data_IF_515711107553
#
_entry.id   IF_515711107553
#
_cell.length_a   1.000
_cell.length_b   1.000
_cell.length_c   1.000
_cell.angle_alpha   90.00
_cell.angle_beta   90.00
_cell.angle_gamma   90.00
#
_symmetry.space_group_name_H-M   'P 1'
#
loop_
_entity.id
_entity.type
_entity.pdbx_description
1 polymer ?
#
# COMPACT_ATOMS: atom_id res chain seq x y z
N UNK A 1 15.53 7.71 2.76
CA UNK A 1 14.68 8.37 3.87
C UNK A 1 13.55 7.48 4.50
N UNK A 2 12.67 7.71 5.48
CA UNK A 2 11.79 7.24 6.47
C UNK A 2 10.60 7.76 5.57
N UNK A 3 9.98 7.01 5.04
CA UNK A 3 8.34 7.37 4.40
C UNK A 3 7.35 6.71 5.06
N UNK A 4 6.22 7.12 5.77
CA UNK A 4 4.78 6.48 6.31
C UNK A 4 3.92 6.83 4.74
N UNK A 5 3.17 6.27 4.43
CA UNK A 5 2.09 6.82 3.82
C UNK A 5 0.51 6.83 4.02
N UNK A 6 -0.27 7.50 4.20
CA UNK A 6 -1.23 7.93 4.42
C UNK A 6 -2.34 8.00 3.17
N UNK A 7 -3.38 7.20 3.35
CA UNK A 7 -4.19 6.75 2.19
C UNK A 7 -5.71 6.78 2.40
N UNK A 8 -6.45 7.63 1.62
CA UNK A 8 -7.94 7.05 1.55
C UNK A 8 -8.23 5.93 1.04
N UNK A 9 -9.24 5.61 1.43
CA UNK A 9 -10.02 3.86 1.17
C UNK A 9 -11.04 3.64 1.49
N UNK A 10 -12.36 3.79 0.91
CA UNK A 10 -13.40 3.10 1.74
C UNK A 10 -13.92 1.86 1.35
N UNK A 11 -13.57 1.33 -0.09
CA UNK A 11 -14.13 0.15 -0.11
C UNK A 11 -13.24 -1.34 0.09
N UNK A 12 -13.52 -1.56 1.00
CA UNK A 12 -13.22 -3.05 1.69
C UNK A 12 -13.80 -4.03 2.41
N UNK A 13 -13.94 -5.18 1.74
CA UNK A 13 -15.14 -6.37 2.49
C UNK A 13 -14.36 -6.92 3.99
N UNK A 14 -15.10 -7.08 4.74
CA UNK A 14 -14.99 -8.64 5.87
C UNK A 14 -13.60 -9.51 5.42
N UNK A 15 -12.36 -9.21 5.72
CA UNK A 15 -11.24 -10.06 6.02
C UNK A 15 -10.53 -9.31 5.18
N UNK A 16 -10.61 -8.07 4.44
CA UNK A 16 -9.91 -7.62 3.13
C UNK A 16 -9.15 -6.19 3.96
N UNK A 17 -8.02 -5.54 3.56
CA UNK A 17 -6.87 -4.85 4.12
C UNK A 17 -6.65 -3.95 2.77
N UNK A 18 -6.51 -2.40 3.19
CA UNK A 18 -5.61 -1.88 2.24
C UNK A 18 -4.16 -2.06 2.26
N UNK A 19 -3.23 -1.83 0.93
CA UNK A 19 -2.23 -2.09 1.32
C UNK A 19 -1.18 -0.94 -0.03
N UNK A 20 -0.03 -0.99 0.46
CA UNK A 20 0.79 -0.05 -0.49
C UNK A 20 2.16 -0.33 -1.48
N UNK A 21 2.03 -0.51 -2.51
CA UNK A 21 3.16 -1.14 -3.12
C UNK A 21 3.84 -0.39 -3.99
N UNK A 22 5.46 -0.30 -4.17
CA UNK A 22 6.13 0.74 -5.24
C UNK A 22 6.99 0.50 -6.14
N UNK A 23 7.79 1.15 -6.59
CA UNK A 23 8.64 1.21 -7.77
C UNK A 23 9.92 0.58 -7.24
N UNK A 24 10.40 0.70 -5.55
CA UNK A 24 11.73 0.56 -4.90
C UNK A 24 11.33 -0.91 -4.14
N UNK A 25 12.18 -1.98 -4.46
CA UNK A 25 12.37 -2.62 -3.63
C UNK A 25 12.18 -2.98 -1.73
N UNK A 26 12.39 -1.58 -1.25
CA UNK A 26 11.58 -1.53 -0.07
C UNK A 26 10.36 -0.95 0.27
N UNK A 27 9.12 -1.04 -0.93
CA UNK A 27 7.93 -0.95 -1.85
C UNK A 27 7.19 -2.08 -2.03
N UNK A 28 8.07 -3.41 -2.36
CA UNK A 28 7.87 -4.54 -2.85
C UNK A 28 7.88 -4.78 -4.22
N UNK A 29 8.33 -3.18 -5.21
CA UNK A 29 9.12 -3.96 -6.54
C UNK A 29 8.19 -4.51 -7.05
N UNK A 30 6.63 -3.53 -7.44
CA UNK A 30 5.51 -3.96 -7.67
C UNK A 30 4.71 -5.45 -7.69
N UNK A 31 5.63 -6.27 -6.73
CA UNK A 31 5.09 -7.60 -6.33
C UNK A 31 3.78 -7.33 -5.14
N UNK A 32 2.84 -7.59 -5.22
CA UNK A 32 1.75 -7.43 -4.39
C UNK A 32 1.59 -8.07 -3.15
N UNK A 33 2.48 -9.80 -3.41
CA UNK A 33 3.27 -10.82 -1.97
C UNK A 33 3.82 -9.74 -1.05
N UNK A 34 4.55 -8.85 -1.57
CA UNK A 34 5.25 -7.83 -1.02
C UNK A 34 4.92 -6.44 -0.29
N UNK A 35 3.67 -6.41 -0.66
CA UNK A 35 2.88 -4.78 -0.03
C UNK A 35 2.75 -4.91 1.11
N UNK A 36 3.29 -3.52 1.53
CA UNK A 36 2.92 -2.86 2.88
C UNK A 36 1.86 -2.65 2.94
N UNK A 37 1.23 -3.40 4.33
CA UNK A 37 -0.05 -3.33 4.60
C UNK A 37 -0.44 -2.34 5.82
N UNK A 38 -1.79 -1.80 5.11
CA UNK A 38 -1.95 -0.55 6.03
C UNK A 38 -2.92 -0.57 7.16
N UNK A 39 -3.15 -0.12 8.23
CA UNK A 39 -3.87 -0.27 9.20
C UNK A 39 -4.58 1.06 9.42
N UNK A 40 -6.09 0.56 9.53
CA UNK A 40 -7.11 2.09 10.16
C UNK A 40 -7.65 1.38 11.19
N UNK A 41 -8.79 2.63 11.72
CA UNK A 41 -9.56 2.36 12.95
C UNK A 41 -10.68 2.78 12.52
N UNK A 42 -11.76 3.14 13.27
CA UNK A 42 -12.95 3.44 13.14
C UNK A 42 -13.03 4.48 13.30
N UNK A 43 -11.91 5.23 14.53
CA UNK A 43 -12.18 7.02 14.31
C UNK A 43 -11.04 7.76 13.10
N UNK A 44 -9.95 6.85 12.34
CA UNK A 44 -9.74 7.41 11.91
C UNK A 44 -9.85 6.86 9.84
N UNK A 45 -11.12 6.38 9.87
CA UNK A 45 -11.26 5.68 8.97
C UNK A 45 -12.07 6.97 8.05
N UNK A 46 -12.16 7.23 6.58
CA UNK A 46 -11.52 6.22 5.60
C UNK A 46 -10.33 6.55 5.49
N UNK A 47 -9.30 6.81 6.17
CA UNK A 47 -7.42 6.92 6.16
C UNK A 47 -6.91 5.59 6.43
N UNK A 48 -5.90 5.25 6.07
CA UNK A 48 -5.03 3.86 6.27
C UNK A 48 -3.79 4.02 6.52
N UNK A 49 -3.10 4.25 7.07
CA UNK A 49 -1.54 4.11 7.39
C UNK A 49 -0.60 2.82 7.20
N UNK A 50 0.14 3.05 6.49
CA UNK A 50 1.26 1.60 6.71
C UNK A 50 2.01 1.76 7.61
N UNK A 51 2.86 0.92 7.62
CA UNK A 51 4.08 1.46 8.49
C UNK A 51 5.18 1.75 7.79
N UNK A 52 6.35 2.47 8.89
CA UNK A 52 7.23 3.06 8.32
C UNK A 52 8.34 2.71 7.31
N UNK A 53 8.83 2.79 6.24
CA UNK A 53 9.51 1.94 5.59
C UNK A 53 11.08 3.19 5.20
N UNK A 54 11.90 2.66 5.24
CA UNK A 54 13.35 3.24 5.26
C UNK A 54 13.40 3.05 3.21
N UNK A 55 13.57 4.21 2.65
CA UNK A 55 14.06 4.26 1.48
C UNK A 55 15.38 4.28 1.28
N UNK A 56 16.27 3.55 0.37
CA UNK A 56 17.52 3.63 -0.41
C UNK A 56 17.78 5.50 -0.39
N UNK A 57 19.46 6.05 0.04
CA UNK A 57 19.26 7.00 -0.01
C UNK A 57 19.87 7.25 -1.58
N UNK A 58 19.90 8.13 -2.30
CA UNK A 58 19.84 8.86 -3.73
C UNK A 58 18.41 8.50 -4.79
N UNK A 59 17.46 7.37 -4.12
CA UNK A 59 16.11 7.57 -5.32
C UNK A 59 15.78 8.70 -5.53
N UNK A 60 15.54 8.99 -6.61
CA UNK A 60 14.94 10.49 -6.86
C UNK A 60 13.62 9.79 -7.40
N UNK A 61 12.87 8.86 -7.79
CA UNK A 61 11.94 9.09 -8.13
C UNK A 61 11.36 8.01 -6.89
N UNK A 62 10.04 7.93 -6.49
CA UNK A 62 9.86 6.63 -5.76
C UNK A 62 7.78 6.76 -6.46
N UNK A 63 7.82 5.45 -7.00
CA UNK A 63 6.23 5.69 -7.58
C UNK A 63 5.62 4.51 -6.88
N UNK A 64 4.18 4.92 -6.37
CA UNK A 64 2.97 3.77 -5.26
C UNK A 64 1.90 4.01 -6.19
N UNK A 65 1.36 2.43 -5.51
CA UNK A 65 -0.08 1.98 -5.93
C UNK A 65 -0.57 0.94 -4.34
N UNK A 66 -2.08 1.70 -4.77
CA UNK A 66 -3.35 1.55 -3.50
C UNK A 66 -3.54 -0.21 -4.19
N UNK A 67 -3.34 -1.12 -3.36
CA UNK A 67 -4.57 -2.13 -3.82
C UNK A 67 -5.44 -2.94 -2.49
N UNK A 68 -6.58 -3.43 -2.60
CA UNK A 68 -7.08 -4.27 -1.28
C UNK A 68 -6.98 -5.91 -1.98
N UNK A 69 -6.27 -6.03 -0.75
CA UNK A 69 -6.76 -7.77 -0.83
C UNK A 69 -6.78 -8.49 0.38
N UNK A 70 -6.68 -9.75 0.62
CA UNK A 70 -7.06 -10.56 1.84
C UNK A 70 -5.74 -10.10 2.49
N UNK A 71 -6.61 -10.06 3.86
CA UNK A 71 -6.03 -9.62 5.15
C UNK A 71 -4.48 -10.79 5.33
N UNK A 72 -4.85 -11.74 5.53
CA UNK A 72 -4.47 -13.07 5.36
C UNK A 72 -3.29 -13.20 4.64
N UNK A 73 -3.14 -12.23 3.76
CA UNK A 73 -2.30 -12.91 2.05
C UNK A 73 -2.75 -14.06 1.64
N UNK A 74 -3.87 -14.55 1.86
CA UNK A 74 -4.42 -15.45 1.21
C UNK A 74 -5.10 -14.77 -0.62
N UNK A 75 -4.61 -15.62 -1.66
CA UNK A 75 -4.72 -15.28 -3.09
C UNK A 75 -4.36 -13.61 -3.65
N UNK A 76 -3.11 -13.77 -3.35
CA UNK A 76 -2.46 -11.82 -3.99
C UNK A 76 -2.68 -11.95 -5.37
N UNK A 77 -2.78 -12.71 -5.91
CA UNK A 77 -3.56 -12.55 -7.22
C UNK A 77 -4.83 -11.95 -7.99
N UNK A 78 -5.53 -12.19 -6.71
CA UNK A 78 -7.01 -11.45 -6.56
C UNK A 78 -6.96 -9.79 -6.14
N UNK A 79 -5.52 -9.60 -5.99
CA UNK A 79 -5.75 -7.98 -5.59
C UNK A 79 -6.64 -6.83 -6.45
N UNK A 80 -7.36 -6.10 -5.78
CA UNK A 80 -8.15 -4.92 -6.68
C UNK A 80 -7.39 -3.67 -6.12
N UNK A 81 -6.57 -2.67 -7.74
CA UNK A 81 -5.87 -1.77 -7.26
C UNK A 81 -6.95 -0.44 -7.83
N UNK A 82 -6.58 0.54 -7.07
CA UNK A 82 -6.93 1.58 -7.17
C UNK A 82 -7.16 1.98 -8.75
N UNK A 83 -7.80 2.97 -9.64
CA UNK A 83 -7.58 3.23 -10.87
C UNK A 83 -6.98 3.96 -10.80
N UNK A 84 -6.59 4.53 -12.13
CA UNK A 84 -5.95 5.51 -12.30
C UNK A 84 -3.97 4.93 -12.60
N UNK A 85 -3.17 6.12 -12.90
CA UNK A 85 -2.11 6.01 -12.98
C UNK A 85 -1.19 5.74 -11.63
N UNK A 86 0.14 5.14 -11.45
CA UNK A 86 0.79 5.02 -9.93
C UNK A 86 0.96 6.95 -10.03
N UNK A 87 1.04 6.86 -8.75
CA UNK A 87 1.40 8.11 -7.95
C UNK A 87 2.78 8.39 -7.78
N UNK A 88 3.54 9.49 -7.28
CA UNK A 88 4.85 10.17 -7.56
C UNK A 88 5.03 10.73 -6.35
N UNK A 89 6.01 10.45 -5.76
CA UNK A 89 6.83 11.38 -4.63
C UNK A 89 8.19 11.97 -4.86
#
# INVERSE_FOLDING_TARGET
AALTFVVEHKGTKPGEAVFVVGSTPELGGWDPTKALSCITTAQVFPLWTSETVSIAAGTEKVEFKVLVQKADGSKPDQASWDPGPNRSL
#
